data_IF_721668273264
#
_entry.id   IF_721668273264
#
_cell.length_a   1.000
_cell.length_b   1.000
_cell.length_c   1.000
_cell.angle_alpha   90.00
_cell.angle_beta   90.00
_cell.angle_gamma   90.00
#
_symmetry.space_group_name_H-M   'P 1'
#
loop_
_entity.id
_entity.type
_entity.pdbx_description
1 polymer ?
#
# COMPACT_ATOMS: atom_id res chain seq x y z
N UNK A 1 14.93 -1.25 10.13
CA UNK A 1 13.86 -2.65 10.64
C UNK A 1 12.53 -2.14 9.89
N UNK A 2 12.29 -3.35 9.34
CA UNK A 2 11.09 -3.27 8.36
C UNK A 2 9.55 -3.18 8.95
N UNK A 3 9.16 -1.78 8.38
CA UNK A 3 7.65 -1.36 8.95
C UNK A 3 8.61 -0.46 10.11
N UNK A 4 9.49 -0.31 10.52
CA UNK A 4 9.52 0.54 11.85
C UNK A 4 9.02 1.77 11.75
N UNK A 5 9.84 2.79 10.29
CA UNK A 5 9.63 3.96 10.35
C UNK A 5 7.56 4.33 10.48
N UNK A 6 7.16 3.59 9.33
CA UNK A 6 5.41 3.53 9.21
C UNK A 6 5.24 3.11 10.42
N UNK A 7 5.06 2.49 11.48
CA UNK A 7 5.12 1.92 12.80
C UNK A 7 4.89 3.36 14.02
N UNK A 8 6.26 4.06 13.68
CA UNK A 8 6.63 5.33 14.18
C UNK A 8 5.38 6.73 14.12
N UNK A 9 4.85 6.27 12.39
CA UNK A 9 4.23 7.71 11.89
C UNK A 9 3.12 7.14 12.61
N UNK A 10 2.60 6.00 12.05
CA UNK A 10 1.04 5.81 12.96
C UNK A 10 0.65 5.57 14.31
N UNK A 11 2.13 5.40 15.26
CA UNK A 11 1.82 5.83 16.47
C UNK A 11 1.86 7.75 16.84
N UNK A 12 2.48 8.39 16.07
CA UNK A 12 2.48 9.75 16.11
C UNK A 12 0.78 10.57 15.63
N UNK A 13 0.55 10.05 14.64
CA UNK A 13 -0.87 9.78 14.17
C UNK A 13 -2.04 9.84 14.95
N UNK A 14 -2.33 8.49 15.83
CA UNK A 14 -2.84 8.49 17.11
C UNK A 14 -2.76 9.40 18.42
N UNK A 15 -1.68 9.50 18.43
CA UNK A 15 -1.56 11.10 19.14
C UNK A 15 -2.09 12.11 18.45
N UNK A 16 -1.70 12.45 17.29
CA UNK A 16 -1.95 13.95 16.53
C UNK A 16 -3.56 13.60 16.49
N UNK A 17 -4.63 12.63 16.17
CA UNK A 17 -5.97 12.83 16.36
C UNK A 17 -6.64 13.34 17.81
N UNK A 18 -5.81 13.12 18.99
CA UNK A 18 -6.42 13.36 20.02
C UNK A 18 -6.11 15.05 20.13
N UNK A 19 -5.24 15.67 19.68
CA UNK A 19 -4.94 17.06 20.38
C UNK A 19 -5.62 17.61 18.91
N UNK A 20 -6.16 17.23 17.55
CA UNK A 20 -6.63 17.89 16.24
C UNK A 20 -7.30 16.45 15.59
N UNK A 21 -8.61 16.95 15.84
CA UNK A 21 -9.75 15.64 15.42
C UNK A 21 -9.67 15.47 13.95
N UNK A 22 -9.28 17.07 13.15
CA UNK A 22 -9.03 16.57 11.84
C UNK A 22 -7.94 16.75 11.43
N UNK A 23 -6.99 15.97 11.56
CA UNK A 23 -5.50 15.69 11.50
C UNK A 23 -6.15 14.49 10.29
N UNK A 24 -4.93 14.81 9.30
CA UNK A 24 -4.89 13.94 8.22
C UNK A 24 -3.67 12.76 8.60
N UNK A 25 -2.87 13.07 10.17
CA UNK A 25 -1.72 12.40 9.33
C UNK A 25 -1.84 10.61 9.99
N UNK A 26 -3.63 9.98 10.26
CA UNK A 26 -3.29 8.61 10.43
C UNK A 26 -3.65 8.40 8.40
N UNK A 27 -4.42 9.18 7.86
CA UNK A 27 -4.34 8.86 6.19
C UNK A 27 -2.84 8.77 5.81
N UNK A 28 -2.23 9.58 6.16
CA UNK A 28 -0.77 9.45 5.62
C UNK A 28 0.08 7.88 6.14
N UNK A 29 0.19 8.34 7.71
CA UNK A 29 0.80 6.79 7.81
C UNK A 29 -0.28 5.67 7.35
N UNK A 30 -1.18 5.37 7.25
CA UNK A 30 -1.64 4.25 5.89
C UNK A 30 -1.46 4.42 4.71
N UNK A 31 -1.28 5.30 4.35
CA UNK A 31 -0.27 5.30 2.32
C UNK A 31 0.92 5.10 2.73
N UNK A 32 1.47 5.31 3.41
CA UNK A 32 2.79 4.82 3.69
C UNK A 32 3.16 3.62 3.68
N UNK A 33 2.16 2.93 4.73
CA UNK A 33 2.18 1.30 4.86
C UNK A 33 1.83 0.66 3.46
N UNK A 34 0.64 1.27 2.86
CA UNK A 34 0.42 0.97 1.57
C UNK A 34 1.81 0.92 0.64
N UNK A 35 2.38 2.18 0.38
CA UNK A 35 3.92 2.35 -0.25
C UNK A 35 4.66 1.22 0.08
N UNK A 36 5.05 1.00 1.68
CA UNK A 36 6.17 -0.41 1.79
C UNK A 36 5.17 -1.10 1.10
N UNK A 37 4.41 -1.53 1.31
CA UNK A 37 3.33 -2.64 0.60
C UNK A 37 4.02 -2.91 -0.50
N UNK A 38 3.51 -2.10 -1.59
CA UNK A 38 3.93 -1.83 -3.08
C UNK A 38 5.21 -2.01 -3.63
N UNK A 39 6.84 -1.08 -2.19
CA UNK A 39 7.78 -1.61 -2.40
C UNK A 39 8.05 -3.11 -2.65
N UNK A 40 7.52 -3.44 -1.15
CA UNK A 40 7.93 -5.10 -1.06
C UNK A 40 7.46 -5.98 -1.71
N UNK A 41 6.56 -5.70 -2.79
CA UNK A 41 6.44 -6.73 -3.69
C UNK A 41 7.11 -6.79 -5.03
N UNK A 42 8.17 -5.59 -5.07
CA UNK A 42 8.89 -5.46 -6.36
C UNK A 42 10.44 -6.23 -5.88
N UNK A 43 10.35 -6.42 -4.30
CA UNK A 43 11.79 -6.97 -3.61
C UNK A 43 11.13 -8.18 -3.37
N UNK A 44 10.16 -8.64 -3.68
CA UNK A 44 9.68 -10.12 -3.23
C UNK A 44 9.80 -10.34 -2.35
N UNK A 45 9.18 -9.49 -1.61
CA UNK A 45 8.75 -9.90 -0.25
C UNK A 45 7.47 -9.92 0.57
N UNK A 46 7.01 -11.17 0.12
CA UNK A 46 5.73 -11.32 0.83
C UNK A 46 5.35 -11.36 2.08
N UNK A 47 6.06 -11.71 3.34
CA UNK A 47 5.63 -11.85 4.38
C UNK A 47 5.06 -10.15 5.01
N UNK A 48 4.21 -10.10 5.96
CA UNK A 48 3.84 -9.05 6.88
C UNK A 48 5.30 -8.43 7.14
N UNK A 49 5.47 -7.07 7.26
CA UNK A 49 6.60 -6.40 8.74
C UNK A 49 5.99 -6.79 10.05
N UNK A 50 6.96 -7.73 10.48
CA UNK A 50 6.80 -7.38 12.35
C UNK A 50 6.20 -6.11 12.25
N UNK A 51 6.65 -5.53 12.47
CA UNK A 51 6.23 -4.06 13.05
C UNK A 51 4.66 -3.92 12.82
N UNK A 52 4.07 -4.08 11.70
CA UNK A 52 2.73 -4.24 11.17
C UNK A 52 2.07 -5.22 11.87
N UNK A 53 2.78 -6.25 12.58
CA UNK A 53 1.35 -7.38 12.86
C UNK A 53 0.24 -7.33 13.70
N UNK A 54 0.67 -6.30 14.38
CA UNK A 54 -0.11 -6.49 15.76
C UNK A 54 -1.48 -4.90 15.61
N UNK A 55 -0.87 -4.44 14.06
CA UNK A 55 -1.90 -3.40 13.71
C UNK A 55 -2.82 -3.74 12.66
N UNK A 56 -4.03 -4.21 12.44
CA UNK A 56 -4.70 -4.77 11.98
C UNK A 56 -4.96 -3.50 10.12
N UNK A 57 -5.05 -2.48 10.78
CA UNK A 57 -5.18 -1.10 9.70
C UNK A 57 -3.80 -0.96 9.01
N UNK A 58 -2.50 -1.28 9.67
CA UNK A 58 -1.34 -1.34 8.55
C UNK A 58 -1.12 -2.19 7.96
N UNK A 59 -1.57 -3.72 8.45
CA UNK A 59 -1.86 -4.98 7.71
C UNK A 59 -2.35 -4.79 6.60
N UNK A 60 -3.55 -4.56 6.90
CA UNK A 60 -4.28 -3.91 5.27
C UNK A 60 -4.13 -2.93 4.34
N UNK A 61 -3.37 -2.05 5.11
CA UNK A 61 -2.84 -1.47 3.77
C UNK A 61 -1.58 -1.85 3.12
N UNK A 62 -0.51 -2.26 3.85
CA UNK A 62 0.27 -2.85 3.39
C UNK A 62 0.18 -4.48 2.32
N UNK A 63 -1.26 -4.80 2.79
CA UNK A 63 -1.86 -5.75 2.02
C UNK A 63 -2.21 -5.22 0.47
N UNK A 64 -2.46 -4.35 0.89
CA UNK A 64 -3.52 -3.29 -0.36
C UNK A 64 -2.16 -2.48 -1.62
N UNK A 65 -0.60 -2.21 -0.76
CA UNK A 65 0.06 -2.03 -1.74
C UNK A 65 0.52 -3.29 -2.61
N UNK A 66 0.69 -4.21 -1.92
CA UNK A 66 0.98 -5.73 -2.29
C UNK A 66 0.06 -6.01 -3.59
N UNK A 67 -1.31 -6.02 -3.49
CA UNK A 67 -2.39 -5.97 -4.61
C UNK A 67 -2.42 -4.90 -5.39
N UNK A 68 -2.13 -3.72 -5.33
CA UNK A 68 -1.82 -2.84 -6.28
C UNK A 68 -1.17 -3.11 -7.13
N UNK A 69 0.61 -3.52 -6.66
CA UNK A 69 1.38 -3.88 -7.32
C UNK A 69 1.45 -4.97 -8.10
N UNK A 70 0.99 -6.30 -8.11
CA UNK A 70 0.12 -7.30 -8.65
C UNK A 70 -0.49 -6.90 -9.61
N UNK A 71 -1.89 -6.15 -9.34
CA UNK A 71 -2.62 -5.74 -10.53
C UNK A 71 -2.03 -4.85 -11.37
N UNK A 72 -0.96 -3.97 -11.35
CA UNK A 72 -0.40 -3.06 -12.07
C UNK A 72 0.98 -4.27 -12.93
N UNK A 73 1.50 -4.94 -12.81
CA UNK A 73 2.08 -6.18 -13.13
C UNK A 73 1.20 -7.14 -14.21
N UNK A 74 0.28 -7.21 -13.44
CA UNK A 74 -0.74 -7.90 -14.53
C UNK A 74 -1.41 -7.17 -16.03
N UNK A 75 -1.57 -5.36 -15.78
CA UNK A 75 -1.66 -4.82 -16.68
C UNK A 75 -0.75 -4.63 -17.35
N UNK A 76 0.51 -4.54 -16.55
CA UNK A 76 1.97 -4.28 -17.73
C UNK A 76 1.99 -4.62 -18.31
N UNK A 77 1.80 -6.12 -18.45
CA UNK A 77 1.44 -7.68 -19.35
C UNK A 77 0.92 -7.93 -19.40
N UNK A 78 -0.10 -7.45 -19.83
CA UNK A 78 -1.62 -7.87 -20.64
C UNK A 78 -0.82 -7.52 -22.32
N UNK A 79 -1.18 -8.47 -22.98
CA UNK A 79 -0.78 -8.33 -24.19
C UNK A 79 -1.96 -7.36 -25.04
N UNK A 80 -3.14 -7.40 -24.46
CA UNK A 80 -4.28 -6.69 -25.19
C UNK A 80 -4.23 -4.85 -24.37
N UNK A 81 -3.51 -4.77 -23.47
CA UNK A 81 -3.02 -3.39 -22.91
C UNK A 81 -1.99 -2.99 -23.65
N UNK A 82 -1.27 -3.75 -23.85
CA UNK A 82 0.22 -3.08 -24.91
C UNK A 82 0.20 -2.97 -26.28
N UNK A 83 -1.35 -3.63 -26.78
CA UNK A 83 -1.52 -3.54 -27.70
C UNK A 83 -2.82 -2.07 -28.21
N UNK A 84 -3.34 -1.85 -27.30
CA UNK A 84 -4.27 -0.56 -27.16
C UNK A 84 -4.26 0.49 -27.84
N UNK A 85 -5.23 1.01 -28.87
CA UNK A 85 -4.62 2.39 -29.98
C UNK A 85 -5.87 3.30 -29.26
N UNK A 86 -6.42 3.11 -28.03
CA UNK A 86 -7.47 3.68 -27.37
C UNK A 86 -8.55 3.60 -27.16
N UNK A 87 -8.59 2.14 -27.57
CA UNK A 87 -9.70 1.13 -27.22
C UNK A 87 -9.68 0.40 -26.02
N UNK A 88 -10.74 0.22 -25.23
CA UNK A 88 -10.78 -0.26 -23.74
C UNK A 88 -9.72 -1.92 -23.84
N UNK A 89 -9.34 -2.58 -23.25
CA UNK A 89 -8.85 -3.40 -23.06
C UNK A 89 -9.73 -4.75 -22.79
N UNK A 90 -10.18 -5.42 -23.76
CA UNK A 90 -11.08 -6.60 -22.76
C UNK A 90 -11.34 -7.19 -21.57
N UNK A 91 -9.99 -7.24 -20.94
CA UNK A 91 -10.01 -7.92 -19.68
C UNK A 91 -10.07 -7.33 -18.68
N UNK A 92 -9.67 -5.61 -18.78
CA UNK A 92 -9.29 -4.68 -17.90
C UNK A 92 -10.28 -3.45 -17.65
N UNK A 93 -10.84 -3.71 -19.16
CA UNK A 93 -12.03 -2.16 -19.46
C UNK A 93 -10.99 -1.08 -20.34
#
# INVERSE_FOLDING_TARGET
>A
MRGLNVRVEYANAKIAEIVDPNSDAMCFALNEAEAEGYRDYHARLDSVPVMFADVPGLVTAWQSGQNFAADCEEMENCPYCKAAHGDPCPVHG
#
